data_IF_954867364228
#
_entry.id   IF_954867364228
#
_cell.length_a   1.000
_cell.length_b   1.000
_cell.length_c   1.000
_cell.angle_alpha   90.00
_cell.angle_beta   90.00
_cell.angle_gamma   90.00
#
_symmetry.space_group_name_H-M   'P 1'
#
loop_
_entity.id
_entity.type
_entity.pdbx_description
1 polymer ?
#
# COMPACT_ATOMS: atom_id res chain seq x y z
N UNK A 1 19.70 22.42 -15.58
CA UNK A 1 19.14 21.52 -14.91
C UNK A 1 17.34 20.71 -15.03
N UNK A 2 18.06 19.57 -15.01
CA UNK A 2 16.39 18.70 -15.16
C UNK A 2 15.62 18.44 -14.18
N UNK A 3 14.19 19.19 -14.13
CA UNK A 3 13.76 19.28 -12.23
C UNK A 3 13.41 17.89 -12.10
N UNK A 4 14.40 17.02 -11.23
CA UNK A 4 13.93 15.58 -10.89
C UNK A 4 12.76 15.52 -9.78
N UNK A 5 12.08 16.71 -9.32
CA UNK A 5 11.41 16.20 -8.08
C UNK A 5 10.21 15.31 -8.01
N UNK A 6 9.66 15.59 -9.64
CA UNK A 6 8.55 14.77 -9.94
C UNK A 6 8.70 13.29 -9.75
N UNK A 7 10.00 12.66 -10.23
CA UNK A 7 9.90 11.35 -10.54
C UNK A 7 10.44 11.24 -9.55
N UNK A 8 11.38 12.05 -8.32
CA UNK A 8 11.53 11.24 -7.04
C UNK A 8 10.70 11.17 -6.23
N UNK A 9 9.43 11.72 -6.19
CA UNK A 9 7.96 11.69 -5.43
C UNK A 9 7.13 10.76 -5.98
N UNK A 10 7.50 10.62 -7.67
CA UNK A 10 6.73 9.02 -8.09
C UNK A 10 7.18 8.06 -7.68
N UNK A 11 8.49 7.48 -7.52
CA UNK A 11 9.36 6.57 -6.99
C UNK A 11 9.02 6.44 -5.80
N UNK A 12 8.92 7.61 -4.71
CA UNK A 12 9.07 7.65 -3.56
C UNK A 12 7.28 6.94 -2.88
N UNK A 13 6.51 7.14 -3.87
CA UNK A 13 5.13 6.85 -3.90
C UNK A 13 5.02 5.09 -4.55
N UNK A 14 5.64 4.57 -5.34
CA UNK A 14 5.95 3.58 -6.14
C UNK A 14 6.35 2.61 -5.22
N UNK A 15 7.11 2.88 -3.94
CA UNK A 15 7.65 1.74 -2.97
C UNK A 15 6.74 1.12 -2.42
N UNK A 16 5.74 1.78 -1.77
CA UNK A 16 4.75 1.69 -0.36
C UNK A 16 3.96 0.61 -1.56
N UNK A 17 3.52 1.63 -2.67
CA UNK A 17 2.70 0.79 -3.55
C UNK A 17 2.96 -1.20 -3.66
N UNK A 18 4.50 -1.08 -4.35
CA UNK A 18 4.99 -2.62 -4.89
C UNK A 18 5.28 -3.33 -3.44
N UNK A 19 5.39 -2.57 -1.79
CA UNK A 19 5.33 -3.59 -0.76
C UNK A 19 3.87 -3.50 -0.14
N UNK A 20 2.49 -2.98 -0.91
CA UNK A 20 1.35 -3.64 -0.61
C UNK A 20 0.85 -4.50 -1.37
N UNK A 21 1.15 -4.31 -2.95
CA UNK A 21 1.32 -6.19 -3.44
C UNK A 21 1.94 -7.40 -3.27
N UNK A 22 3.60 -7.11 -2.91
CA UNK A 22 4.15 -8.32 -2.18
C UNK A 22 3.38 -8.47 -0.88
N UNK A 23 2.60 -7.57 0.23
CA UNK A 23 1.98 -7.61 1.62
C UNK A 23 1.40 -9.08 1.38
N UNK A 24 0.24 -8.58 0.61
CA UNK A 24 -1.25 -9.24 0.05
C UNK A 24 -0.57 -10.31 -0.61
N UNK A 25 0.55 -10.72 -1.58
CA UNK A 25 0.48 -11.84 -2.52
C UNK A 25 0.96 -13.05 -0.52
N UNK A 26 1.80 -12.36 0.50
CA UNK A 26 2.78 -12.75 0.85
C UNK A 26 1.60 -13.38 1.77
N UNK A 27 0.64 -12.28 2.02
CA UNK A 27 -0.44 -12.90 3.17
C UNK A 27 -1.59 -14.36 2.39
N UNK A 28 -1.48 -14.42 1.39
CA UNK A 28 -2.71 -14.91 0.30
C UNK A 28 -1.72 -16.41 0.71
N UNK A 29 -0.17 -16.25 0.42
CA UNK A 29 0.21 -17.58 0.34
C UNK A 29 0.47 -17.96 1.64
N UNK A 30 0.52 -17.34 2.79
CA UNK A 30 0.51 -17.49 4.13
C UNK A 30 -1.07 -18.54 5.10
N UNK A 31 -1.57 -17.66 4.11
CA UNK A 31 -2.88 -18.40 4.63
C UNK A 31 -3.83 -19.54 3.38
N UNK A 32 -3.38 -19.56 2.81
CA UNK A 32 -3.56 -21.08 1.67
C UNK A 32 -2.37 -21.39 2.35
N UNK A 33 -0.93 -21.79 1.96
CA UNK A 33 -0.44 -23.11 3.54
C UNK A 33 -0.82 -23.10 4.67
N UNK A 34 -1.59 -22.57 5.63
CA UNK A 34 -2.36 -23.02 6.69
C UNK A 34 -3.27 -23.69 6.32
N UNK A 35 -4.25 -23.30 5.42
CA UNK A 35 -5.54 -23.99 5.09
C UNK A 35 -4.81 -25.37 4.33
N UNK A 36 -3.76 -25.40 3.69
CA UNK A 36 -3.16 -27.17 3.13
C UNK A 36 -2.77 -27.64 4.57
N UNK A 37 -2.35 -27.39 5.46
CA UNK A 37 -1.84 -27.54 6.88
C UNK A 37 -2.37 -27.70 7.55
N UNK A 38 -3.70 -27.50 7.76
CA UNK A 38 -5.01 -27.70 8.68
C UNK A 38 -5.68 -28.65 7.87
N UNK A 39 -5.70 -29.47 6.38
CA UNK A 39 -6.14 -30.56 5.70
C UNK A 39 -7.66 -29.72 5.32
N UNK A 40 -7.55 -28.88 5.33
CA UNK A 40 -8.87 -27.67 4.82
C UNK A 40 -10.02 -28.01 5.85
N UNK A 41 -9.87 -27.82 6.76
CA UNK A 41 -10.34 -27.89 8.63
C UNK A 41 -10.66 -26.48 9.02
N UNK A 42 -9.46 -25.14 8.26
CA UNK A 42 -9.79 -24.17 8.22
C UNK A 42 -11.08 -23.09 7.55
N UNK A 43 -11.60 -22.45 7.98
CA UNK A 43 -12.48 -21.81 7.14
C UNK A 43 -12.27 -21.42 6.00
N UNK A 44 -12.59 -21.73 5.05
CA UNK A 44 -12.52 -21.18 3.66
C UNK A 44 -12.62 -19.51 3.33
N UNK A 45 -11.82 -18.50 3.45
CA UNK A 45 -11.64 -17.27 2.57
C UNK A 45 -12.30 -17.26 1.58
N UNK A 46 -14.01 -16.77 1.03
CA UNK A 46 -14.48 -17.16 -0.50
C UNK A 46 -14.74 -15.61 -0.49
N UNK A 47 -13.70 -14.57 -1.61
CA UNK A 47 -14.64 -13.43 -1.79
C UNK A 47 -16.20 -13.14 -2.61
N UNK A 48 -16.87 -13.05 -2.64
CA UNK A 48 -18.09 -12.14 -2.97
C UNK A 48 -17.44 -11.82 -4.34
N UNK A 49 -18.28 -11.52 -5.46
CA UNK A 49 -17.89 -10.67 -6.29
C UNK A 49 -17.79 -9.01 -6.24
N UNK A 50 -18.45 -8.22 -4.96
CA UNK A 50 -18.04 -7.03 -4.14
C UNK A 50 -16.76 -7.05 -3.56
N UNK A 51 -16.87 -8.02 -2.43
CA UNK A 51 -15.64 -8.10 -2.13
C UNK A 51 -13.76 -8.37 -3.33
N UNK A 52 -13.96 -8.78 -4.10
CA UNK A 52 -13.02 -8.54 -4.93
C UNK A 52 -13.05 -7.44 -6.24
N UNK A 53 -14.09 -6.83 -6.65
CA UNK A 53 -13.86 -5.43 -6.56
C UNK A 53 -13.39 -4.72 -5.75
N UNK A 54 -13.38 -4.66 -4.54
CA UNK A 54 -13.00 -4.23 -3.54
C UNK A 54 -11.62 -4.21 -3.28
N UNK A 55 -11.08 -5.21 -3.10
CA UNK A 55 -9.31 -5.56 -3.25
C UNK A 55 -8.66 -5.28 -4.76
N UNK A 56 -9.46 -5.17 -5.58
CA UNK A 56 -8.74 -4.80 -7.26
C UNK A 56 -9.08 -3.80 -7.08
N UNK A 57 -9.91 -2.67 -6.23
CA UNK A 57 -9.97 -1.14 -6.82
C UNK A 57 -8.69 -0.96 -5.41
N UNK A 58 -8.83 -1.13 -4.09
CA UNK A 58 -7.76 -0.48 -3.43
C UNK A 58 -6.53 -0.86 -4.04
N UNK A 59 -5.99 -2.15 -4.35
CA UNK A 59 -4.41 -2.23 -4.67
C UNK A 59 -4.23 -1.55 -5.92
N UNK A 60 -5.04 -1.72 -6.82
CA UNK A 60 -5.23 -0.63 -7.97
C UNK A 60 -4.92 0.58 -7.68
N UNK A 61 -5.60 1.18 -6.79
CA UNK A 61 -5.74 2.77 -6.71
C UNK A 61 -4.10 3.41 -6.37
N UNK A 62 -3.13 2.44 -5.82
CA UNK A 62 -1.80 2.60 -5.45
C UNK A 62 -1.13 2.52 -6.94
N UNK A 63 -1.85 2.84 -8.31
CA UNK A 63 -0.99 3.89 -8.69
C UNK A 63 -1.05 5.00 -9.15
N UNK A 64 -2.32 5.78 -8.00
CA UNK A 64 -2.82 6.98 -8.30
C UNK A 64 -1.69 7.66 -7.71
N UNK A 65 -1.27 7.91 -6.83
CA UNK A 65 -0.33 8.93 -6.03
C UNK A 65 1.29 9.00 -6.72
N UNK A 66 1.68 7.94 -7.61
CA UNK A 66 2.86 8.08 -8.53
C UNK A 66 2.20 9.12 -9.57
N UNK A 67 1.23 8.67 -10.47
CA UNK A 67 1.01 9.72 -11.75
C UNK A 67 0.44 10.73 -11.26
N UNK A 68 0.08 11.12 -10.73
CA UNK A 68 -0.24 12.78 -9.59
C UNK A 68 1.11 13.22 -9.55
N UNK A 69 1.76 12.53 -8.95
CA UNK A 69 3.61 12.78 -9.03
C UNK A 69 3.68 13.49 -10.32
N UNK A 70 4.01 12.79 -11.31
CA UNK A 70 4.38 13.42 -12.62
C UNK A 70 3.90 13.88 -13.19
N UNK A 71 2.55 14.83 -12.64
CA UNK A 71 1.87 15.68 -13.29
C UNK A 71 2.67 17.16 -12.99
N UNK A 72 2.86 17.21 -12.24
CA UNK A 72 4.58 18.31 -11.60
C UNK A 72 3.46 19.70 -11.10
N UNK A 73 2.46 19.72 -11.20
CA UNK A 73 1.52 20.61 -10.36
C UNK A 73 1.37 21.05 -8.91
N UNK A 74 0.63 21.86 -7.87
CA UNK A 74 0.85 22.23 -6.95
C UNK A 74 -0.22 21.79 -6.33
N UNK A 75 -1.29 21.10 -7.45
CA UNK A 75 -2.89 21.02 -7.02
C UNK A 75 -2.62 19.06 -6.73
N UNK A 76 -1.86 18.85 -7.41
CA UNK A 76 -1.64 17.57 -7.86
C UNK A 76 -0.55 16.67 -6.49
N UNK A 77 0.08 17.68 -6.70
CA UNK A 77 0.69 17.15 -4.93
C UNK A 77 -0.11 17.20 -3.99
N UNK A 78 -0.94 17.83 -3.71
CA UNK A 78 -1.83 17.94 -2.08
C UNK A 78 -2.75 16.58 -2.43
N UNK A 79 -3.73 16.73 -3.97
CA UNK A 79 -4.19 15.25 -4.18
C UNK A 79 -3.21 14.21 -3.77
N UNK A 80 -2.22 14.09 -4.25
CA UNK A 80 -0.96 12.80 -3.77
C UNK A 80 -0.79 12.70 -2.64
N UNK A 81 -0.42 13.75 -1.91
CA UNK A 81 -0.55 13.40 -0.32
C UNK A 81 -1.59 12.97 0.22
N UNK A 82 -3.51 13.48 -0.22
CA UNK A 82 -3.91 13.02 0.26
C UNK A 82 -4.83 11.66 -0.45
N UNK A 83 -4.38 11.05 -1.45
CA UNK A 83 -4.76 10.53 -1.76
C UNK A 83 -3.97 8.83 -1.03
N UNK A 84 -2.41 8.85 -1.31
CA UNK A 84 -1.52 8.46 -1.15
C UNK A 84 -1.45 8.03 0.52
N UNK A 85 -1.78 8.88 1.42
CA UNK A 85 -2.11 9.11 2.82
C UNK A 85 -2.89 8.26 3.34
N UNK A 86 -3.80 8.52 2.43
CA UNK A 86 -5.47 7.55 2.78
C UNK A 86 -5.15 5.79 2.48
N UNK A 87 -4.59 5.86 1.61
CA UNK A 87 -3.95 4.20 1.26
C UNK A 87 -3.05 3.52 1.69
N UNK A 88 -1.91 4.71 2.00
CA UNK A 88 -1.01 4.16 3.40
C UNK A 88 -1.75 4.07 4.50
N UNK A 89 -2.63 4.74 5.15
CA UNK A 89 -3.57 4.59 6.18
C UNK A 89 -4.41 3.10 6.51
N UNK A 90 -4.98 3.14 5.42
CA UNK A 90 -5.91 1.99 5.49
C UNK A 90 -5.11 0.70 5.26
N UNK A 91 -3.97 0.62 4.30
CA UNK A 91 -3.14 -0.75 3.93
C UNK A 91 -2.71 -1.02 5.30
N UNK A 92 -2.01 0.19 6.19
CA UNK A 92 -1.26 0.09 7.75
C UNK A 92 -2.82 -0.50 8.54
N UNK A 93 -3.36 -0.24 8.91
CA UNK A 93 -4.49 -0.99 9.63
C UNK A 93 -5.21 -2.06 9.51
N UNK A 94 -4.96 -2.46 7.64
CA UNK A 94 -5.25 -3.87 7.41
C UNK A 94 -4.60 -4.89 7.48
N UNK A 95 -3.39 -4.56 7.44
CA UNK A 95 -2.39 -5.54 7.84
C UNK A 95 -1.86 -5.66 9.12
N UNK A 96 -1.96 -4.70 9.85
CA UNK A 96 -1.99 -4.92 11.08
C UNK A 96 -2.85 -5.84 11.71
N UNK A 97 -4.31 -5.37 11.06
CA UNK A 97 -5.40 -6.06 11.56
C UNK A 97 -5.32 -7.78 11.17
N UNK A 98 -5.49 -7.55 9.52
CA UNK A 98 -4.70 -9.27 9.49
C UNK A 98 -3.50 -10.12 9.97
N UNK A 99 -2.06 -9.42 10.03
CA UNK A 99 -1.03 -9.55 10.78
C UNK A 99 -1.68 -10.21 12.34
N UNK A 100 -2.19 -9.42 13.30
CA UNK A 100 -2.87 -9.87 14.37
C UNK A 100 -3.47 -11.44 14.62
N UNK A 101 -4.65 -11.30 13.17
CA UNK A 101 -5.85 -12.26 13.16
C UNK A 101 -4.64 -13.80 12.69
N UNK A 102 -3.82 -13.21 11.54
CA UNK A 102 -2.87 -14.64 11.09
C UNK A 102 -1.47 -15.22 11.30
N UNK A 103 -0.83 -14.12 12.02
CA UNK A 103 0.03 -14.12 12.78
C UNK A 103 1.56 -12.56 12.55
N UNK A 104 2.33 -12.95 13.72
CA UNK A 104 2.98 -11.47 13.94
C UNK A 104 3.95 -10.94 13.14
N UNK A 105 4.38 -12.53 12.39
CA UNK A 105 5.14 -11.82 11.03
C UNK A 105 4.47 -11.37 9.70
N UNK A 106 3.06 -11.71 9.75
CA UNK A 106 2.73 -10.34 8.59
C UNK A 106 2.22 -9.13 9.18
N UNK A 107 2.39 -8.69 10.76
CA UNK A 107 2.27 -7.32 11.51
C UNK A 107 3.96 -6.59 10.46
N UNK A 108 5.01 -7.65 10.68
CA UNK A 108 6.09 -7.20 10.75
C UNK A 108 6.55 -6.51 9.26
N UNK A 109 6.09 -7.37 8.34
CA UNK A 109 5.76 -7.44 7.09
C UNK A 109 5.34 -6.32 6.34
N UNK A 110 3.95 -5.90 6.85
CA UNK A 110 2.85 -4.90 6.60
C UNK A 110 3.79 -3.40 6.91
N UNK A 111 4.66 -3.55 8.58
CA UNK A 111 5.26 -2.10 8.92
C UNK A 111 6.40 -1.91 7.97
N UNK A 112 7.40 -3.13 7.69
CA UNK A 112 8.22 -2.77 7.01
C UNK A 112 8.32 -2.22 5.33
N UNK A 113 7.19 -3.01 4.49
CA UNK A 113 6.90 -3.05 3.66
C UNK A 113 6.18 -2.17 2.98
N UNK A 114 4.78 -1.48 3.98
CA UNK A 114 4.36 -0.44 3.35
C UNK A 114 3.92 0.72 4.41
N UNK A 115 4.25 0.68 5.34
CA UNK A 115 4.25 1.33 6.59
C UNK A 115 5.61 2.35 6.54
N UNK A 116 6.44 2.01 6.64
CA UNK A 116 7.80 2.61 6.84
C UNK A 116 8.28 3.97 5.15
N UNK A 117 8.32 2.42 4.35
CA UNK A 117 7.89 3.27 2.94
C UNK A 117 7.45 4.70 2.73
N UNK A 118 6.10 4.22 3.43
CA UNK A 118 4.41 5.31 3.32
C UNK A 118 4.87 6.45 4.04
N UNK A 119 5.20 6.36 5.03
CA UNK A 119 6.13 7.32 5.84
C UNK A 119 6.97 8.01 5.36
N UNK A 120 7.91 7.51 4.49
CA UNK A 120 9.14 8.35 3.79
C UNK A 120 7.87 8.94 3.19
N UNK A 121 7.40 8.33 1.99
CA UNK A 121 6.80 9.24 0.82
C UNK A 121 5.93 10.46 1.46
N UNK A 122 5.33 10.27 2.44
CA UNK A 122 3.99 11.14 2.91
C UNK A 122 5.43 12.39 3.22
N UNK A 123 6.15 12.15 4.15
CA UNK A 123 7.31 13.10 4.59
C UNK A 123 7.59 13.87 4.06
N UNK A 124 8.22 13.25 2.50
CA UNK A 124 8.82 13.93 0.87
C UNK A 124 7.65 14.43 0.25
N UNK A 125 6.77 14.15 0.25
CA UNK A 125 5.91 14.85 -0.78
C UNK A 125 5.81 15.87 0.10
N UNK A 126 5.24 16.53 1.69
CA UNK A 126 4.81 17.33 2.61
C UNK A 126 6.09 18.28 2.30
N UNK A 127 7.89 17.94 2.33
CA UNK A 127 8.37 18.74 2.28
C UNK A 127 8.52 19.42 0.97
N UNK A 128 7.85 18.38 -0.30
CA UNK A 128 8.59 19.53 -1.23
C UNK A 128 6.98 20.37 -1.46
N UNK A 129 5.97 19.84 -0.88
CA UNK A 129 4.79 20.92 -1.12
C UNK A 129 5.11 22.36 -0.11
N UNK A 130 5.66 21.95 0.90
CA UNK A 130 6.28 23.24 1.63
C UNK A 130 7.25 24.47 1.02
N UNK A 131 8.28 23.51 -0.10
CA UNK A 131 9.02 24.42 -0.37
C UNK A 131 8.99 24.81 -2.17
N UNK A 132 7.57 24.78 -2.66
CA UNK A 132 6.91 25.26 -3.63
C UNK A 132 6.03 26.31 -3.11
#
# INVERSE_FOLDING_TARGET
MIDNAPVKLALAWLIPAVGAALFVTIQCFSYLNAYVGSGGTMQAMTFDPAALWGVSIFYGAWVVPPLLALAARRATDWAMLILGGLLFVMSTLAGVFDGLRDGGHLVGLELLAVTLPGVVALIFTWRHIRSI
#
